data_IF_105588311720
#
_entry.id   IF_105588311720
#
_cell.length_a   1.000
_cell.length_b   1.000
_cell.length_c   1.000
_cell.angle_alpha   90.00
_cell.angle_beta   90.00
_cell.angle_gamma   90.00
#
_symmetry.space_group_name_H-M   'P 1'
#
loop_
_entity.id
_entity.type
_entity.pdbx_description
1 polymer ?
#
# COMPACT_ATOMS: atom_id res chain seq x y z
N UNK A 1 -4.18 26.49 12.34
CA UNK A 1 -4.48 28.09 11.89
C UNK A 1 -5.08 27.78 10.68
N UNK A 2 -6.45 28.40 10.18
CA UNK A 2 -6.92 28.65 9.05
C UNK A 2 -6.58 28.94 7.72
N UNK A 3 -5.91 28.24 6.90
CA UNK A 3 -5.13 28.41 5.47
C UNK A 3 -6.05 29.35 4.69
N UNK A 4 -5.74 30.49 4.35
CA UNK A 4 -6.47 31.10 3.52
C UNK A 4 -6.08 31.42 2.29
N UNK A 5 -6.02 30.80 1.22
CA UNK A 5 -5.40 30.40 -0.32
C UNK A 5 -6.12 31.34 -1.23
N UNK A 6 -7.55 32.20 -0.89
CA UNK A 6 -8.11 33.23 -1.81
C UNK A 6 -7.03 34.50 -1.52
N UNK A 7 -7.72 34.94 -0.20
CA UNK A 7 -6.96 36.21 0.23
C UNK A 7 -5.48 36.52 -0.52
N UNK A 8 -4.80 35.48 0.03
CA UNK A 8 -3.19 35.38 -0.37
C UNK A 8 -2.99 34.88 -1.82
N UNK A 9 -4.28 34.78 -2.60
CA UNK A 9 -3.52 34.19 -4.14
C UNK A 9 -2.02 34.76 -4.47
N UNK A 10 -1.93 35.94 -4.56
CA UNK A 10 -0.84 36.40 -5.56
C UNK A 10 0.27 36.41 -4.80
N UNK A 11 0.64 36.55 -3.61
CA UNK A 11 1.46 36.16 -3.30
C UNK A 11 2.01 34.42 -2.66
N UNK A 12 0.73 33.59 -2.87
CA UNK A 12 0.95 32.37 -2.97
C UNK A 12 1.76 31.62 -4.09
N UNK A 13 0.50 31.97 -5.21
CA UNK A 13 0.77 31.22 -6.57
C UNK A 13 1.49 32.13 -7.56
N UNK A 14 1.30 33.92 -7.40
CA UNK A 14 1.26 34.37 -8.80
C UNK A 14 3.02 34.93 -8.89
N UNK A 15 2.73 35.22 -7.50
CA UNK A 15 4.46 35.97 -6.83
C UNK A 15 5.46 34.67 -7.37
N UNK A 16 6.48 34.66 -7.51
CA UNK A 16 7.51 33.76 -7.72
C UNK A 16 8.14 33.23 -7.03
N UNK A 17 8.58 35.03 -6.16
CA UNK A 17 9.82 35.03 -5.20
C UNK A 17 9.57 34.44 -3.81
N UNK A 18 10.57 34.27 -3.07
CA UNK A 18 10.24 33.82 -1.62
C UNK A 18 9.64 34.85 -0.94
N UNK A 19 8.51 34.75 0.03
CA UNK A 19 8.01 35.81 0.77
C UNK A 19 7.85 35.16 2.32
N UNK A 20 7.09 35.98 3.30
CA UNK A 20 6.90 35.74 4.71
C UNK A 20 6.01 34.41 4.33
N UNK A 21 4.82 34.86 3.83
CA UNK A 21 3.67 34.38 3.69
C UNK A 21 3.53 32.85 3.09
N UNK A 22 4.58 32.52 2.60
CA UNK A 22 4.79 30.99 1.46
C UNK A 22 5.29 30.87 2.77
N UNK A 23 6.26 30.78 3.48
CA UNK A 23 6.65 30.27 4.91
C UNK A 23 5.92 29.81 5.62
N UNK A 24 5.16 31.11 5.71
CA UNK A 24 4.11 30.84 7.11
C UNK A 24 3.01 29.30 6.78
N UNK A 25 2.77 29.40 5.28
CA UNK A 25 1.71 28.67 4.65
C UNK A 25 2.78 27.06 4.42
N UNK A 26 3.63 27.35 3.92
CA UNK A 26 4.55 25.79 4.03
C UNK A 26 4.91 25.14 5.51
N UNK A 27 5.04 25.74 5.77
CA UNK A 27 5.42 25.16 7.99
C UNK A 27 4.39 25.05 8.14
N UNK A 28 3.24 25.24 7.58
CA UNK A 28 2.12 24.99 8.48
C UNK A 28 1.08 23.63 7.39
N UNK A 29 1.40 23.49 6.72
CA UNK A 29 1.24 22.25 5.43
C UNK A 29 2.19 20.91 5.63
N UNK A 30 3.27 21.52 6.27
CA UNK A 30 4.21 20.41 5.88
C UNK A 30 4.26 19.97 7.20
N UNK A 31 3.16 20.18 8.17
CA UNK A 31 3.03 19.51 9.64
C UNK A 31 1.96 18.98 9.17
N UNK A 32 0.61 19.43 8.75
CA UNK A 32 -0.21 18.61 8.15
C UNK A 32 0.03 17.71 7.20
N UNK A 33 0.87 17.56 6.68
CA UNK A 33 1.20 16.56 6.28
C UNK A 33 2.33 15.42 6.69
N UNK A 34 3.09 15.96 7.57
CA UNK A 34 3.71 14.81 8.97
C UNK A 34 2.50 14.47 9.75
N UNK A 35 1.74 14.80 10.13
CA UNK A 35 0.56 13.90 10.69
C UNK A 35 -0.35 13.52 9.76
N UNK A 36 -0.73 13.50 8.77
CA UNK A 36 -1.50 12.74 7.80
C UNK A 36 -0.37 11.69 7.51
N UNK A 37 1.50 11.83 7.14
CA UNK A 37 1.71 10.71 6.84
C UNK A 37 1.75 9.59 8.54
N UNK A 38 2.02 10.18 9.59
CA UNK A 38 1.87 9.36 10.27
C UNK A 38 0.39 8.25 10.74
N UNK A 39 -0.56 8.77 10.48
CA UNK A 39 -1.83 8.09 10.03
C UNK A 39 -1.92 7.28 9.26
N UNK A 40 -1.17 7.15 7.93
CA UNK A 40 -1.19 6.59 6.94
C UNK A 40 -0.93 5.34 7.01
N UNK A 41 -1.72 4.22 6.20
CA UNK A 41 -1.72 2.53 6.75
C UNK A 41 -0.63 2.14 5.85
N UNK A 42 0.15 1.12 6.72
CA UNK A 42 1.35 0.40 5.74
C UNK A 42 0.46 -0.15 4.52
N UNK A 43 1.06 0.01 3.21
CA UNK A 43 0.35 -0.23 1.84
C UNK A 43 1.14 -1.35 1.46
N UNK A 44 0.81 -2.91 0.44
CA UNK A 44 1.62 -3.63 0.06
C UNK A 44 0.78 -3.90 -1.25
N UNK A 45 2.36 -3.59 -2.29
CA UNK A 45 1.90 -3.68 -3.53
C UNK A 45 2.50 -5.33 -4.34
N UNK A 46 1.73 -5.60 -5.36
CA UNK A 46 1.94 -7.24 -5.95
C UNK A 46 3.52 -7.54 -5.48
N UNK A 47 4.76 -5.97 -5.99
CA UNK A 47 6.03 -6.51 -5.58
C UNK A 47 6.69 -6.48 -4.48
N UNK A 48 5.47 -6.24 -3.91
CA UNK A 48 6.47 -6.43 -2.11
C UNK A 48 5.99 -7.93 -1.49
N UNK A 49 4.40 -8.03 -1.64
CA UNK A 49 3.79 -9.17 -1.75
C UNK A 49 4.95 -10.82 -1.83
N UNK A 50 5.32 -10.38 -3.67
CA UNK A 50 6.52 -10.98 -4.31
C UNK A 50 8.00 -11.39 -3.23
N UNK A 51 7.86 -10.16 -2.57
CA UNK A 51 9.85 -10.40 -1.91
C UNK A 51 9.36 -11.39 -0.22
N UNK A 52 7.86 -10.60 -0.13
CA UNK A 52 7.49 -11.24 1.32
C UNK A 52 7.25 -12.36 1.45
N UNK A 53 6.57 -13.19 0.16
CA UNK A 53 6.45 -14.98 0.37
C UNK A 53 7.49 -15.38 -0.33
N UNK A 54 8.62 -14.88 -0.53
CA UNK A 54 9.42 -14.99 -1.29
C UNK A 54 9.26 -16.23 -3.00
N UNK A 55 8.90 -15.69 -3.53
CA UNK A 55 7.89 -15.86 -5.19
C UNK A 55 8.53 -15.11 -5.83
N UNK A 56 9.61 -15.96 -6.88
CA UNK A 56 10.59 -15.79 -7.89
C UNK A 56 9.35 -15.13 -9.14
N UNK A 57 8.20 -15.62 -9.50
CA UNK A 57 7.45 -15.54 -10.66
C UNK A 57 6.18 -14.49 -10.06
N UNK A 58 6.10 -13.45 -11.10
CA UNK A 58 4.99 -12.36 -10.71
C UNK A 58 3.65 -13.09 -10.92
N UNK A 59 3.54 -14.10 -11.80
CA UNK A 59 2.57 -15.04 -12.00
C UNK A 59 1.83 -15.77 -10.68
N UNK A 60 3.19 -16.18 -9.84
CA UNK A 60 2.49 -17.28 -8.00
C UNK A 60 2.11 -16.21 -7.14
N UNK A 61 2.24 -15.11 -7.53
CA UNK A 61 1.81 -14.19 -6.42
C UNK A 61 0.15 -13.87 -7.44
N UNK A 62 0.42 -13.32 -8.32
CA UNK A 62 -0.88 -13.08 -8.91
C UNK A 62 -2.76 -14.09 -8.73
N UNK A 63 -1.58 -15.47 -8.95
CA UNK A 63 -2.61 -16.46 -8.47
C UNK A 63 -3.10 -16.63 -7.13
N UNK A 64 -2.08 -16.17 -6.10
CA UNK A 64 -2.50 -15.93 -4.46
C UNK A 64 -3.73 -15.16 -5.03
N UNK A 65 -3.28 -13.77 -5.20
CA UNK A 65 -4.25 -12.59 -5.24
C UNK A 65 -5.38 -12.64 -6.26
N UNK A 66 -5.95 -13.43 -7.00
CA UNK A 66 -6.97 -13.44 -7.93
C UNK A 66 -7.94 -14.82 -6.39
N UNK A 67 -7.16 -14.98 -5.86
CA UNK A 67 -8.17 -15.96 -4.84
C UNK A 67 -9.46 -15.22 -4.02
N UNK A 68 -10.80 -15.87 -3.79
CA UNK A 68 -11.64 -15.45 -3.48
C UNK A 68 -11.15 -15.17 -2.02
N UNK A 69 -10.65 -15.50 -1.43
CA UNK A 69 -10.26 -15.64 0.07
C UNK A 69 -9.06 -14.29 0.41
N UNK A 70 -8.29 -13.84 -0.43
CA UNK A 70 -7.20 -12.68 -0.73
C UNK A 70 -7.76 -11.69 -0.63
N UNK A 71 -7.52 -10.39 0.43
CA UNK A 71 -8.16 -9.18 0.40
C UNK A 71 -8.31 -8.38 -0.81
N UNK A 72 -9.32 -7.70 -1.21
CA UNK A 72 -9.45 -6.75 -2.06
C UNK A 72 -8.96 -5.90 -1.77
N UNK A 73 -7.98 -4.81 -3.25
CA UNK A 73 -7.29 -4.27 -2.63
C UNK A 73 -8.17 -2.54 -2.17
N UNK A 74 -6.91 -2.45 -1.43
CA UNK A 74 -7.56 -0.94 -0.92
C UNK A 74 -7.34 0.37 -1.64
N UNK A 75 -6.34 0.19 -2.33
CA UNK A 75 -5.91 1.30 -3.36
C UNK A 75 -6.02 0.83 -4.44
N UNK A 76 -6.58 1.18 -6.18
CA UNK A 76 -6.17 0.83 -7.21
C UNK A 76 -5.44 2.33 -7.62
N UNK A 77 -4.86 2.32 -8.65
CA UNK A 77 -4.34 3.61 -9.71
C UNK A 77 -3.27 2.93 -10.38
N UNK A 78 -3.35 4.13 -11.44
CA UNK A 78 -2.57 4.04 -12.99
C UNK A 78 -3.70 3.10 -13.38
N UNK A 79 -4.98 3.30 -14.08
CA UNK A 79 -5.58 2.57 -14.69
C UNK A 79 -6.28 0.77 -14.11
N UNK A 80 -5.84 0.62 -12.77
CA UNK A 80 -5.84 -0.40 -12.40
C UNK A 80 -4.48 -1.21 -12.54
N UNK A 81 -3.51 -0.61 -13.09
CA UNK A 81 -2.53 -1.65 -13.36
C UNK A 81 -1.83 -1.78 -11.33
N UNK A 82 -2.10 -0.81 -11.22
CA UNK A 82 -0.97 -0.85 -9.58
C UNK A 82 -2.42 -1.07 -8.40
N UNK A 83 -2.07 -2.02 -7.68
CA UNK A 83 -2.79 -2.95 -6.61
C UNK A 83 -2.15 -2.82 -5.46
N UNK A 84 -2.67 -2.01 -4.36
CA UNK A 84 -2.00 -2.20 -3.12
C UNK A 84 -3.10 -2.77 -2.06
N UNK A 85 -2.33 -3.48 -1.29
CA UNK A 85 -3.75 -3.75 -0.48
C UNK A 85 -3.05 -3.67 0.97
N UNK A 86 -3.99 -3.19 2.24
CA UNK A 86 -3.30 -3.00 3.46
C UNK A 86 -2.87 -4.34 4.44
N UNK A 87 -1.55 -4.06 4.67
CA UNK A 87 -0.79 -4.59 5.10
C UNK A 87 -1.26 -5.54 6.73
N UNK A 88 -2.26 -4.80 7.49
CA UNK A 88 -3.32 -5.71 8.25
C UNK A 88 -3.82 -6.93 7.77
N UNK A 89 -4.62 -6.55 6.70
CA UNK A 89 -5.40 -7.61 5.91
C UNK A 89 -4.71 -8.36 4.91
N UNK A 90 -3.32 -8.19 4.52
CA UNK A 90 -2.56 -9.09 3.91
C UNK A 90 -1.92 -10.33 5.42
N UNK A 91 -1.83 -9.83 6.49
CA UNK A 91 -1.75 -10.29 7.38
C UNK A 91 -2.66 -11.35 8.19
N UNK A 92 -3.77 -11.18 8.09
CA UNK A 92 -4.76 -11.54 8.22
C UNK A 92 -4.90 -12.75 7.76
N UNK A 93 -4.91 -12.67 6.14
CA UNK A 93 -4.63 -13.73 5.20
C UNK A 93 -3.65 -14.58 5.30
N UNK A 94 -2.60 -14.09 6.21
CA UNK A 94 -1.42 -14.92 5.96
C UNK A 94 -1.88 -15.60 7.20
N UNK A 95 -2.29 -15.42 8.45
CA UNK A 95 -2.30 -16.39 9.65
C UNK A 95 -3.28 -17.03 8.94
N UNK A 96 -4.25 -16.87 8.02
CA UNK A 96 -5.22 -17.99 7.90
C UNK A 96 -4.81 -18.83 7.11
N UNK A 97 -3.93 -18.98 6.48
CA UNK A 97 -3.01 -19.45 5.36
C UNK A 97 -1.87 -19.43 5.01
N UNK A 98 -1.00 -20.18 5.94
CA UNK A 98 0.51 -19.77 6.31
C UNK A 98 1.41 -20.49 5.21
N UNK A 99 1.00 -21.20 4.64
CA UNK A 99 0.90 -22.42 3.34
C UNK A 99 2.09 -21.20 2.87
N UNK A 100 1.19 -20.15 2.36
CA UNK A 100 1.80 -18.56 1.38
C UNK A 100 3.37 -18.18 2.00
N UNK A 101 3.67 -17.94 2.87
CA UNK A 101 4.68 -17.61 3.50
C UNK A 101 6.28 -17.50 2.92
N UNK A 102 6.54 -18.82 2.44
CA UNK A 102 7.71 -20.12 2.31
C UNK A 102 7.65 -21.10 1.70
N UNK A 103 8.46 -21.02 0.53
CA UNK A 103 8.56 -22.44 -0.40
C UNK A 103 8.54 -23.66 0.27
N UNK A 104 9.08 -24.22 1.30
CA UNK A 104 8.70 -24.87 2.24
C UNK A 104 7.21 -25.07 2.44
N UNK A 105 6.52 -24.42 3.14
CA UNK A 105 5.49 -23.85 3.76
C UNK A 105 4.63 -24.77 2.50
N UNK A 106 4.58 -24.09 1.01
CA UNK A 106 3.82 -24.18 0.10
C UNK A 106 4.36 -25.60 -0.44
N UNK A 107 5.09 -26.24 -0.34
CA UNK A 107 5.73 -27.44 -0.76
C UNK A 107 4.60 -28.67 0.56
N UNK A 108 4.68 -28.61 1.55
CA UNK A 108 4.07 -29.13 2.40
C UNK A 108 2.48 -29.18 2.21
N UNK A 109 2.61 -28.22 2.02
CA UNK A 109 0.94 -28.20 1.22
C UNK A 109 0.58 -28.86 0.24
N UNK A 110 1.10 -28.66 -0.76
CA UNK A 110 0.95 -29.03 -1.98
C UNK A 110 0.65 -30.89 -1.82
N UNK A 111 1.72 -31.28 -1.13
CA UNK A 111 1.80 -32.74 -0.74
C UNK A 111 0.66 -32.76 0.13
N UNK A 112 0.55 -31.90 1.22
CA UNK A 112 -1.15 -32.87 1.74
C UNK A 112 -2.36 -33.12 0.86
N UNK A 113 -2.58 -31.83 0.15
CA UNK A 113 -3.65 -31.80 -1.44
C UNK A 113 -3.57 -32.98 -1.78
N UNK A 114 -2.10 -33.44 -2.19
CA UNK A 114 -2.11 -35.05 -3.08
C UNK A 114 -2.48 -35.80 -2.13
N UNK A 115 -2.23 -35.81 -1.02
CA UNK A 115 -2.62 -37.22 -0.58
C UNK A 115 -4.09 -37.13 0.47
N UNK A 116 -4.51 -36.08 0.26
CA UNK A 116 -5.81 -35.96 1.26
C UNK A 116 -7.17 -35.31 0.34
N UNK A 117 -6.52 -34.82 -0.30
CA UNK A 117 -7.79 -34.26 -1.69
C UNK A 117 -8.10 -34.80 -2.76
N UNK A 118 -6.71 -35.12 -3.04
CA UNK A 118 -7.28 -35.26 -4.86
C UNK A 118 -6.82 -37.40 -4.76
#
# INVERSE_FOLDING_TARGET
>A
MVLDFETFNYELFQDWQENEVKQLFTAELKKTAEEEKKSLPSLLSNGDLRKRWQMDNRQSVHNVVKKNLFPEPALVFSDGKFLLYLESEVLIYEINYPWVLTPESRKKYANWILQNVI
#
